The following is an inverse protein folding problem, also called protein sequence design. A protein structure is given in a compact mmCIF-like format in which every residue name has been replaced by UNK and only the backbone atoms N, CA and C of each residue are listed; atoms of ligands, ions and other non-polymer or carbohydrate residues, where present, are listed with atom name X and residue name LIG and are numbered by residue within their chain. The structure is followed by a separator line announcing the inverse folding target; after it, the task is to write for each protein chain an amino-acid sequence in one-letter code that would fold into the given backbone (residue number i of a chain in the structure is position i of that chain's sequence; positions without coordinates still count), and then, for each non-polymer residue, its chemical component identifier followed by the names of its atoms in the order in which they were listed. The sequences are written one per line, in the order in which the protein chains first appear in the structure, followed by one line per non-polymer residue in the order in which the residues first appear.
data_IF_781657302685
#
_entry.id   IF_781657302685
#
_cell.length_a   1.000
_cell.length_b   1.000
_cell.length_c   1.000
_cell.angle_alpha   90.00
_cell.angle_beta   90.00
_cell.angle_gamma   90.00
#
_symmetry.space_group_name_H-M   'P 1'
#
loop_
_entity.id
_entity.type
_entity.pdbx_description
1 polymer ?
#
# COMPACT_ATOMS: atom_id res chain seq x y z
N UNK A 1 -3.13 -35.18 18.57
CA UNK A 1 -1.94 -34.65 18.66
C UNK A 1 -1.97 -32.68 19.28
N UNK A 2 -1.07 -32.84 19.98
CA UNK A 2 -1.91 -31.28 20.16
C UNK A 2 -1.48 -29.68 18.92
N UNK A 3 -1.96 -29.48 18.27
CA UNK A 3 -1.73 -28.23 18.23
C UNK A 3 -0.98 -27.40 18.61
N UNK A 4 0.46 -27.72 17.37
CA UNK A 4 1.48 -26.54 17.97
C UNK A 4 0.88 -24.86 17.92
N UNK A 5 1.48 -24.43 18.77
CA UNK A 5 0.90 -22.85 18.82
C UNK A 5 2.06 -22.11 17.69
N UNK A 6 1.74 -21.48 16.56
CA UNK A 6 2.08 -21.00 15.87
C UNK A 6 2.81 -19.32 16.78
N UNK A 7 4.08 -19.28 17.00
CA UNK A 7 4.63 -17.93 17.03
C UNK A 7 3.66 -16.54 16.39
N UNK A 8 3.32 -15.86 17.44
CA UNK A 8 3.28 -14.47 17.12
C UNK A 8 4.10 -13.36 16.40
N UNK A 9 4.19 -13.05 15.10
CA UNK A 9 4.74 -12.01 14.68
C UNK A 9 4.07 -10.62 15.51
N UNK A 10 5.48 -10.23 15.80
CA UNK A 10 5.79 -8.54 15.69
C UNK A 10 6.25 -8.14 14.76
N UNK A 11 5.19 -7.54 13.72
CA UNK A 11 5.87 -7.01 12.34
C UNK A 11 6.56 -5.44 13.04
N UNK A 12 7.84 -5.36 12.88
CA UNK A 12 8.42 -4.43 13.09
C UNK A 12 8.47 -3.80 11.82
N UNK A 13 9.77 -2.43 11.93
CA UNK A 13 9.84 -1.72 10.03
C UNK A 13 11.02 -2.34 9.68
N UNK A 14 11.98 -3.12 10.42
CA UNK A 14 12.99 -4.17 9.61
C UNK A 14 11.94 -5.14 8.47
N UNK A 15 11.17 -5.44 9.20
CA UNK A 15 10.39 -7.16 8.98
C UNK A 15 9.00 -6.21 7.88
N UNK A 16 8.78 -4.94 8.01
CA UNK A 16 7.86 -4.33 7.13
C UNK A 16 8.61 -4.01 5.77
N UNK A 17 9.71 -3.53 6.15
CA UNK A 17 10.65 -2.97 4.68
C UNK A 17 11.27 -4.44 4.04
N UNK A 18 11.59 -5.47 4.59
CA UNK A 18 11.78 -6.70 3.92
C UNK A 18 11.03 -7.25 3.05
N UNK A 19 9.30 -7.28 3.95
CA UNK A 19 8.46 -7.01 2.90
C UNK A 19 8.20 -6.69 1.50
N UNK A 20 8.92 -5.00 1.67
CA UNK A 20 8.16 -4.73 -0.03
C UNK A 20 9.86 -4.48 -0.35
N UNK A 21 10.64 -4.97 0.01
CA UNK A 21 11.96 -5.23 -0.72
C UNK A 21 11.43 -6.68 -1.56
N UNK A 22 11.35 -7.92 -0.89
CA UNK A 22 10.83 -8.93 -1.50
C UNK A 22 9.43 -8.61 -2.87
N UNK A 23 8.76 -7.80 -2.40
CA UNK A 23 7.53 -7.69 -3.19
C UNK A 23 8.52 -7.24 -4.60
N UNK A 24 9.16 -6.23 -4.51
CA UNK A 24 9.85 -5.80 -5.85
C UNK A 24 11.06 -6.81 -6.28
N UNK A 25 11.29 -7.96 -5.83
CA UNK A 25 12.28 -8.58 -5.85
C UNK A 25 12.13 -8.80 -7.54
N UNK A 26 12.46 -9.24 -8.56
CA UNK A 26 12.36 -9.92 -10.07
C UNK A 26 11.83 -10.50 -10.07
N UNK A 27 11.62 -12.22 -9.51
CA UNK A 27 11.40 -12.87 -9.32
C UNK A 27 9.70 -13.34 -8.81
N UNK A 28 9.28 -12.03 -8.12
CA UNK A 28 8.16 -11.65 -6.94
C UNK A 28 7.02 -11.02 -7.76
N UNK A 29 7.90 -9.77 -8.47
CA UNK A 29 7.30 -8.54 -8.81
C UNK A 29 6.10 -8.72 -9.66
N UNK A 30 6.02 -9.24 -10.64
CA UNK A 30 4.90 -9.66 -11.79
C UNK A 30 3.33 -10.01 -10.67
N UNK A 31 3.75 -11.23 -9.74
CA UNK A 31 2.83 -11.26 -9.10
C UNK A 31 1.98 -10.61 -8.15
N UNK A 32 3.24 -9.57 -7.63
CA UNK A 32 3.04 -8.93 -6.30
C UNK A 32 2.43 -7.53 -6.54
N UNK A 33 2.89 -6.52 -7.42
CA UNK A 33 2.72 -5.50 -8.27
C UNK A 33 2.04 -5.39 -9.41
N UNK A 34 1.94 -7.14 -10.37
CA UNK A 34 1.52 -6.78 -11.53
C UNK A 34 2.59 -6.87 -12.58
N UNK A 35 2.51 -6.72 -14.04
CA UNK A 35 3.37 -7.03 -15.01
C UNK A 35 3.78 -5.53 -15.74
N UNK A 36 4.58 -5.45 -16.10
CA UNK A 36 5.50 -3.93 -16.54
C UNK A 36 4.73 -4.20 -17.98
N UNK A 37 4.76 -3.53 -19.09
CA UNK A 37 4.66 -3.07 -20.15
C UNK A 37 5.81 -4.37 -21.34
N UNK A 38 5.16 -5.23 -22.08
CA UNK A 38 6.10 -6.42 -22.40
C UNK A 38 6.73 -6.79 -21.83
N UNK A 39 6.01 -7.70 -20.53
CA UNK A 39 6.61 -8.75 -20.05
C UNK A 39 5.81 -9.76 -19.96
N UNK A 40 6.06 -11.05 -19.86
CA UNK A 40 5.74 -12.09 -19.83
C UNK A 40 4.75 -12.44 -18.73
N UNK A 41 4.01 -13.13 -18.36
CA UNK A 41 3.20 -13.65 -17.13
C UNK A 41 4.58 -14.31 -16.78
N UNK A 42 4.84 -14.33 -15.06
CA UNK A 42 5.22 -15.47 -14.41
C UNK A 42 4.61 -16.79 -14.35
N UNK A 43 5.13 -17.64 -14.51
CA UNK A 43 3.96 -19.47 -14.37
C UNK A 43 3.96 -19.47 -12.86
N UNK A 44 4.47 -18.64 -11.86
CA UNK A 44 4.30 -18.80 -10.18
C UNK A 44 3.02 -17.96 -9.72
N UNK A 45 2.31 -18.82 -9.36
CA UNK A 45 1.34 -18.04 -8.58
C UNK A 45 1.27 -17.30 -7.61
N UNK A 46 0.50 -16.26 -6.58
CA UNK A 46 0.40 -16.00 -5.38
C UNK A 46 0.79 -16.64 -4.23
N UNK A 47 0.41 -17.75 -4.32
CA UNK A 47 0.47 -18.72 -3.29
C UNK A 47 2.11 -19.08 -3.31
N UNK A 48 2.78 -19.39 -4.15
CA UNK A 48 4.23 -19.56 -4.31
C UNK A 48 4.89 -18.65 -3.92
N UNK A 49 4.61 -17.19 -4.64
CA UNK A 49 5.20 -15.99 -4.16
C UNK A 49 5.34 -15.75 -2.84
N UNK A 50 4.44 -15.80 -1.67
CA UNK A 50 3.99 -15.68 -0.29
C UNK A 50 4.77 -16.77 -0.01
N UNK A 51 4.63 -17.97 -0.53
CA UNK A 51 5.30 -18.94 0.70
C UNK A 51 7.17 -18.64 0.26
N UNK A 52 7.64 -18.36 -0.66
CA UNK A 52 8.87 -18.02 -1.41
C UNK A 52 9.38 -16.87 -0.05
N UNK A 53 8.25 -15.62 -0.40
CA UNK A 53 9.08 -14.51 0.36
C UNK A 53 9.10 -15.12 2.31
N UNK A 54 7.68 -15.76 2.77
CA UNK A 54 7.57 -16.61 3.83
C UNK A 54 8.58 -16.91 4.51
N UNK A 55 9.61 -18.16 3.21
CA UNK A 55 10.35 -18.38 3.78
C UNK A 55 12.13 -17.43 4.32
N UNK A 56 12.01 -16.53 3.70
CA UNK A 56 13.09 -15.31 3.99
C UNK A 56 12.51 -14.51 4.99
N UNK A 57 11.36 -13.97 4.90
CA UNK A 57 11.00 -13.48 6.16
C UNK A 57 10.47 -14.08 7.05
N UNK A 58 10.34 -15.16 7.73
CA UNK A 58 9.52 -15.21 8.73
C UNK A 58 9.71 -17.14 8.58
N UNK A 59 11.25 -17.23 8.91
CA UNK A 59 11.99 -18.87 8.07
C UNK A 59 11.42 -19.87 9.53
N UNK A 60 10.98 -19.22 10.52
CA UNK A 60 10.94 -20.10 11.74
C UNK A 60 9.42 -20.72 11.85
N UNK A 61 8.28 -19.93 11.42
CA UNK A 61 7.33 -19.92 11.17
C UNK A 61 6.84 -20.56 9.95
N UNK A 62 8.15 -20.63 8.91
CA UNK A 62 7.34 -21.17 7.83
C UNK A 62 8.35 -22.93 8.10
N UNK A 63 8.88 -23.27 8.65
CA UNK A 63 9.42 -24.61 8.68
C UNK A 63 8.60 -24.89 9.62
N UNK A 64 7.58 -24.33 10.31
CA UNK A 64 6.90 -24.68 11.46
C UNK A 64 5.06 -25.71 10.65
N UNK A 65 5.32 -24.48 10.03
CA UNK A 65 3.53 -24.41 8.66
C UNK A 65 3.90 -23.33 8.12
N UNK A 66 3.93 -23.76 6.34
CA UNK A 66 4.34 -22.97 5.39
C UNK A 66 3.18 -22.88 5.02
N UNK A 67 1.60 -23.08 4.79
CA UNK A 67 0.45 -22.75 4.59
C UNK A 67 -0.02 -21.45 5.92
N UNK A 68 0.47 -21.36 7.24
CA UNK A 68 0.20 -20.39 8.20
C UNK A 68 0.99 -18.89 7.83
N UNK A 69 2.45 -19.55 7.22
CA UNK A 69 3.52 -18.09 7.19
C UNK A 69 2.68 -17.50 5.95
N UNK A 70 2.57 -18.31 4.79
CA UNK A 70 1.97 -17.74 3.77
C UNK A 70 0.81 -16.59 3.70
N UNK A 71 0.14 -17.57 4.62
CA UNK A 71 -1.65 -16.55 4.95
C UNK A 71 -0.87 -15.12 5.58
N UNK A 72 0.04 -15.17 6.57
CA UNK A 72 0.58 -14.29 7.40
C UNK A 72 1.10 -13.26 6.53
N UNK A 73 2.15 -13.56 5.74
CA UNK A 73 3.01 -12.46 4.56
C UNK A 73 1.68 -11.95 3.84
N UNK A 74 0.81 -12.96 2.84
CA UNK A 74 -0.52 -12.25 2.69
C UNK A 74 -1.72 -11.21 2.89
N UNK A 75 -1.38 -11.69 4.50
CA UNK A 75 -2.61 -10.71 4.95
C UNK A 75 -1.65 -9.35 5.65
N UNK A 76 -0.63 -9.21 5.95
CA UNK A 76 0.37 -8.53 6.08
C UNK A 76 0.41 -7.39 4.63
N UNK A 77 0.57 -7.87 3.26
CA UNK A 77 0.92 -7.71 2.50
C UNK A 77 -0.55 -6.42 1.88
N UNK A 78 -1.76 -7.35 1.99
CA UNK A 78 -3.08 -6.60 1.52
C UNK A 78 -3.37 -5.66 2.59
N UNK A 79 -2.88 -5.55 3.96
CA UNK A 79 -2.94 -4.48 4.91
C UNK A 79 -2.46 -3.23 4.63
N UNK A 80 -0.72 -3.28 4.08
CA UNK A 80 -0.17 -2.12 3.70
C UNK A 80 -0.57 -1.56 2.18
N UNK A 81 -1.18 -2.25 1.49
CA UNK A 81 -1.78 -2.12 -0.02
C UNK A 81 -2.98 -1.33 0.39
N UNK A 82 -3.95 -1.31 1.57
CA UNK A 82 -4.72 -0.86 2.00
C UNK A 82 -4.75 0.50 2.72
N UNK A 83 -3.95 0.63 3.51
CA UNK A 83 -3.07 1.57 4.33
C UNK A 83 -2.53 2.66 3.55
N UNK A 84 -2.35 2.30 2.05
CA UNK A 84 -1.51 3.14 1.02
C UNK A 84 -2.28 3.64 0.18
N UNK A 85 -3.84 3.06 -0.27
CA UNK A 85 -4.99 3.30 -0.99
C UNK A 85 -6.03 4.34 0.02
N UNK A 86 -5.82 4.35 1.33
CA UNK A 86 -6.56 5.35 2.08
C UNK A 86 -5.70 6.55 1.89
N UNK A 87 -4.21 6.38 2.36
CA UNK A 87 -3.55 7.33 2.46
C UNK A 87 -3.54 8.42 1.04
N UNK A 88 -3.48 7.99 -0.10
CA UNK A 88 -3.59 7.97 -1.77
C UNK A 88 -5.06 8.74 -1.52
N UNK A 89 -5.78 8.30 -1.24
CA UNK A 89 -7.03 8.84 -1.49
C UNK A 89 -7.18 10.16 -1.14
N UNK A 90 -6.65 10.46 0.42
CA UNK A 90 -6.91 11.70 0.65
C UNK A 90 -5.78 12.58 -0.18
N UNK A 91 -4.85 12.48 -0.98
CA UNK A 91 -4.02 13.23 -1.53
C UNK A 91 -4.95 13.74 -2.69
N UNK A 92 -5.92 12.74 -3.40
CA UNK A 92 -7.44 12.61 -4.58
C UNK A 92 -8.32 13.43 -3.74
N UNK A 93 -8.59 13.59 -2.61
CA UNK A 93 -10.05 13.67 -2.57
C UNK A 93 -9.99 15.48 -2.23
N UNK A 94 -9.49 16.39 -1.84
CA UNK A 94 -9.78 17.78 -1.61
C UNK A 94 -9.54 18.64 -1.93
N UNK A 95 -10.62 18.69 -3.24
CA UNK A 95 -11.26 20.15 -3.59
C UNK A 95 -12.26 20.48 -2.98
N UNK A 96 -12.51 19.51 -1.96
CA UNK A 96 -14.31 20.15 -1.43
C UNK A 96 -13.13 20.86 -0.28
N UNK A 97 -13.64 22.51 -0.11
CA UNK A 97 -12.81 23.68 0.48
C UNK A 97 -12.77 23.45 2.14
N UNK A 98 -12.84 23.80 3.13
CA UNK A 98 -12.62 23.66 4.11
C UNK A 98 -14.20 25.29 3.94
N UNK A 99 -14.87 25.03 4.15
CA UNK A 99 -16.09 26.20 4.45
C UNK A 99 -16.69 26.43 5.91
N UNK A 100 -15.43 26.44 6.90
CA UNK A 100 -16.49 27.08 8.44
C UNK A 100 -17.02 27.98 7.94
N UNK A 101 -18.34 28.28 7.28
CA UNK A 101 -19.44 29.38 8.39
C UNK A 101 -21.23 28.58 7.75
N UNK A 102 -21.84 28.31 8.23
CA UNK A 102 -23.17 28.18 8.09
C UNK A 102 -23.93 28.50 7.30
N UNK A 103 -24.37 28.42 6.87
CA UNK A 103 -26.14 28.88 5.98
C UNK A 103 -26.63 28.18 5.57
N UNK A 104 -27.94 27.48 6.09
CA UNK A 104 -29.24 26.95 4.82
C UNK A 104 -29.23 27.32 3.73
N UNK A 105 -29.56 26.17 3.02
CA UNK A 105 -30.56 26.38 1.49
C UNK A 105 -30.68 24.67 0.65
N UNK A 106 -31.79 23.99 1.06
CA UNK A 106 -32.11 22.77 0.53
C UNK A 106 -32.16 23.81 -1.06
N UNK A 107 -31.39 23.03 -2.53
CA UNK A 107 -32.16 22.83 -3.51
C UNK A 107 -31.29 21.73 -4.58
N UNK A 108 -31.88 20.73 -4.96
CA UNK A 108 -31.27 19.94 -5.60
C UNK A 108 -31.20 20.49 -7.22
N UNK A 109 -29.72 20.35 -7.57
CA UNK A 109 -29.36 19.89 -8.73
C UNK A 109 -28.28 19.08 -8.87
N UNK A 110 -28.10 17.88 -9.36
CA UNK A 110 -27.10 16.72 -9.70
C UNK A 110 -26.07 17.63 -9.94
N UNK A 111 -25.34 17.98 -9.61
CA UNK A 111 -23.81 18.98 -9.72
C UNK A 111 -22.96 17.37 -9.31
N UNK A 112 -22.66 16.71 -10.89
CA UNK A 112 -21.32 15.94 -10.95
C UNK A 112 -20.39 17.01 -11.22
N UNK A 113 -19.62 17.67 -10.38
CA UNK A 113 -18.38 18.34 -9.70
C UNK A 113 -17.19 17.48 -10.32
N UNK A 114 -16.81 17.88 -11.54
CA UNK A 114 -15.79 16.83 -12.08
C UNK A 114 -14.61 17.39 -11.13
N UNK A 115 -14.61 16.06 -10.27
CA UNK A 115 -13.78 16.20 -9.22
C UNK A 115 -11.74 16.54 -9.82
N UNK A 116 -11.95 17.53 -9.88
CA UNK A 116 -10.50 17.91 -10.32
C UNK A 116 -9.29 17.47 -9.61
N UNK A 117 -8.46 16.75 -9.58
CA UNK A 117 -7.78 16.34 -8.95
C UNK A 117 -6.86 17.64 -8.24
N UNK A 118 -7.29 18.12 -7.58
CA UNK A 118 -6.17 19.61 -7.16
C UNK A 118 -5.10 19.41 -6.36
N UNK A 119 -4.79 17.92 -6.71
CA UNK A 119 -3.44 17.29 -5.70
C UNK A 119 -3.24 15.80 -6.23
N UNK A 120 -3.10 16.24 -7.55
CA UNK A 120 -2.04 14.84 -8.40
C UNK A 120 -0.70 15.04 -7.67
N UNK A 121 0.23 13.67 -7.36
CA UNK A 121 1.29 14.14 -6.89
C UNK A 121 1.73 12.58 -7.64
N UNK A 122 2.87 12.84 -8.85
CA UNK A 122 3.32 11.96 -9.25
C UNK A 122 4.23 10.63 -8.49
N UNK A 123 4.22 9.76 -9.02
CA UNK A 123 4.84 8.30 -8.59
C UNK A 123 6.37 8.58 -7.83
N UNK A 124 6.75 9.64 -8.22
CA UNK A 124 8.28 10.38 -7.14
C UNK A 124 8.36 10.96 -6.55
N UNK A 125 6.82 11.26 -6.25
CA UNK A 125 6.63 12.19 -5.15
C UNK A 125 6.58 13.12 -5.50
N UNK A 126 6.04 14.24 -4.65
CA UNK A 126 5.97 15.91 -5.15
C UNK A 126 7.35 16.56 -5.90
N UNK A 127 6.60 17.11 -6.72
CA UNK A 127 7.94 18.06 -7.55
C UNK A 127 7.22 19.44 -7.85
N UNK A 128 7.60 20.50 -8.66
CA UNK A 128 7.24 21.71 -8.88
C UNK A 128 6.17 22.16 -9.00
N UNK A 129 5.42 21.78 -9.96
CA UNK A 129 3.69 21.62 -9.90
C UNK A 129 2.83 21.43 -8.76
N UNK A 130 3.79 20.60 -7.67
CA UNK A 130 3.06 19.77 -6.85
C UNK A 130 2.77 21.48 -5.83
N UNK A 131 1.53 21.08 -5.63
CA UNK A 131 0.84 22.70 -4.73
C UNK A 131 1.34 22.40 -2.76
N UNK A 132 1.72 23.46 -2.50
CA UNK A 132 2.15 23.17 -1.40
C UNK A 132 1.34 22.40 -0.45
N UNK A 133 -0.26 22.80 -0.53
CA UNK A 133 -0.61 21.78 0.29
C UNK A 133 -0.50 20.17 0.35
N UNK A 134 -0.24 19.71 -0.90
CA UNK A 134 -0.28 18.28 -1.48
C UNK A 134 1.48 18.08 -0.99
N UNK A 135 2.54 18.56 -0.68
CA UNK A 135 3.27 19.04 -0.50
C UNK A 135 3.22 18.51 1.22
N UNK A 136 2.66 19.66 1.67
CA UNK A 136 2.32 19.40 3.51
C UNK A 136 2.06 18.19 3.62
N UNK A 137 0.59 17.86 3.21
CA UNK A 137 -0.14 16.02 3.19
C UNK A 137 0.96 15.25 3.16
N UNK A 138 1.73 14.98 1.99
CA UNK A 138 2.71 14.08 1.58
C UNK A 138 4.32 13.84 2.60
N UNK A 139 4.70 15.20 2.95
CA UNK A 139 5.26 14.96 4.22
C UNK A 139 4.58 14.52 5.85
N UNK A 140 3.14 14.92 6.25
CA UNK A 140 2.58 14.29 7.32
C UNK A 140 2.51 12.85 7.16
N UNK A 141 2.06 12.37 5.66
CA UNK A 141 1.76 11.36 5.68
C UNK A 141 3.00 9.96 5.72
N UNK A 142 4.41 10.69 4.90
CA UNK A 142 5.36 10.61 4.95
C UNK A 142 6.33 9.50 6.55
N UNK A 143 5.95 10.84 6.89
CA UNK A 143 6.61 11.42 8.66
C UNK A 143 6.08 9.91 9.52
N UNK A 144 4.39 9.80 8.97
CA UNK A 144 3.97 9.33 10.01
C UNK A 144 3.63 7.07 10.15
N UNK A 145 4.12 7.10 8.67
CA UNK A 145 4.12 6.22 7.51
C UNK A 145 5.27 6.18 6.27
N UNK A 146 6.54 5.74 6.79
CA UNK A 146 7.68 5.90 6.39
C UNK A 146 7.54 4.84 5.11
N UNK A 147 6.50 3.96 4.55
CA UNK A 147 6.23 3.15 3.07
C UNK A 147 5.71 3.79 2.36
N UNK A 148 4.47 5.24 2.62
CA UNK A 148 4.54 5.55 1.57
C UNK A 148 4.25 5.80 0.67
N UNK A 149 5.94 6.78 -0.05
CA UNK A 149 6.48 7.23 -0.73
C UNK A 149 6.74 6.03 -1.89
N UNK A 150 7.71 5.21 -0.90
CA UNK A 150 8.22 3.95 -1.38
C UNK A 150 6.79 2.64 -2.42
N UNK A 151 5.87 3.28 -1.47
CA UNK A 151 4.26 2.54 -1.76
C UNK A 151 3.88 3.17 -3.25
N UNK A 152 3.76 4.58 -3.06
CA UNK A 152 3.36 5.29 -4.34
C UNK A 152 4.29 5.17 -5.50
N UNK A 153 5.57 4.87 -5.30
CA UNK A 153 6.20 4.57 -6.85
C UNK A 153 5.86 3.41 -7.21
N UNK A 154 5.38 2.88 -6.48
CA UNK A 154 5.37 0.93 -7.55
C UNK A 154 3.86 1.03 -8.17
#
# INVERSE_FOLDING_TARGET
APKQQLPKITWTPALTWALINQAQAKENRNVMLGKEVGENSTRDNKTQVLKRIASIIIPEIFGLNKDAAQKRIGTKWDGLKTTYKDHASKLRQIGAGIEETQAHAESGVNAFKHKYMDCYVPPDGPDAETTPRAKNLWDEITTKWPYFSVLHSL
#
